data_IF_168341990921
#
_entry.id   IF_168341990921
#
_cell.length_a   1.000
_cell.length_b   1.000
_cell.length_c   1.000
_cell.angle_alpha   90.00
_cell.angle_beta   90.00
_cell.angle_gamma   90.00
#
_symmetry.space_group_name_H-M   'P 1'
#
loop_
_entity.id
_entity.type
_entity.pdbx_description
1 polymer ?
#
# COMPACT_ATOMS: atom_id res chain seq x y z
N UNK A 1 -15.02 35.31 -17.83
CA UNK A 1 -14.68 34.30 -17.04
C UNK A 1 -13.70 33.45 -17.56
N UNK A 2 -12.71 33.55 -16.82
CA UNK A 2 -11.84 33.01 -16.84
C UNK A 2 -11.72 31.25 -16.12
N UNK A 3 -11.89 30.39 -17.05
CA UNK A 3 -12.06 28.95 -16.77
C UNK A 3 -10.76 28.42 -15.67
N UNK A 4 -10.85 28.42 -14.79
CA UNK A 4 -9.75 27.63 -13.77
C UNK A 4 -9.61 26.28 -14.00
N UNK A 5 -7.88 26.30 -15.04
CA UNK A 5 -7.41 24.83 -14.97
C UNK A 5 -7.99 23.97 -14.29
N UNK A 6 -8.86 23.05 -14.10
CA UNK A 6 -8.82 22.15 -12.82
C UNK A 6 -7.27 21.28 -12.73
N UNK A 7 -6.59 21.79 -11.68
CA UNK A 7 -5.47 21.07 -11.38
C UNK A 7 -5.62 19.63 -11.28
N UNK A 8 -4.96 19.18 -12.34
CA UNK A 8 -5.35 17.82 -12.70
C UNK A 8 -4.37 16.62 -12.20
N UNK A 9 -3.26 17.80 -11.06
CA UNK A 9 -2.47 16.68 -10.38
C UNK A 9 -2.65 15.86 -9.24
N UNK A 10 -2.51 14.77 -9.18
CA UNK A 10 -2.72 14.00 -8.18
C UNK A 10 -1.85 14.09 -7.07
N UNK A 11 -2.20 14.13 -5.57
CA UNK A 11 -2.04 14.55 -4.45
C UNK A 11 -1.67 13.08 -4.04
N UNK A 12 -0.52 12.88 -3.34
CA UNK A 12 0.46 11.30 -2.47
C UNK A 12 0.13 11.85 -1.48
N UNK A 13 -0.59 10.67 -0.68
CA UNK A 13 -0.22 10.48 0.54
C UNK A 13 0.04 9.01 1.30
N UNK A 14 0.98 9.04 2.22
CA UNK A 14 1.12 7.95 3.04
C UNK A 14 0.37 7.53 4.13
N UNK A 15 -0.31 6.64 4.56
CA UNK A 15 -1.09 5.72 5.81
C UNK A 15 -0.66 4.92 6.47
N UNK A 16 -0.63 5.07 7.76
CA UNK A 16 -0.09 4.17 8.72
C UNK A 16 -1.60 3.60 9.57
N UNK A 17 -2.41 3.46 8.41
CA UNK A 17 -3.48 2.60 8.79
C UNK A 17 -4.62 2.64 8.13
N UNK A 18 -5.28 1.65 7.29
CA UNK A 18 -6.31 1.59 6.66
C UNK A 18 -7.51 2.71 7.31
N UNK A 19 -7.72 2.81 8.62
CA UNK A 19 -8.95 3.64 8.71
C UNK A 19 -8.55 5.02 8.85
N UNK A 20 -7.43 5.52 8.19
CA UNK A 20 -6.96 6.60 7.19
C UNK A 20 -7.46 6.89 6.12
N UNK A 21 -8.43 5.92 5.72
CA UNK A 21 -8.58 6.08 4.05
C UNK A 21 -10.20 5.55 4.34
N UNK A 22 -11.03 6.68 3.62
CA UNK A 22 -12.53 6.37 3.49
C UNK A 22 -12.16 4.89 2.98
N UNK A 23 -13.75 4.35 3.40
CA UNK A 23 -14.21 3.06 3.71
C UNK A 23 -14.68 2.79 2.04
N UNK A 24 -15.40 3.56 1.90
CA UNK A 24 -16.69 3.73 0.35
C UNK A 24 -15.73 3.72 -0.32
N UNK A 25 -14.58 4.71 -0.31
CA UNK A 25 -13.94 5.15 -1.57
C UNK A 25 -12.79 4.10 -1.85
N UNK A 26 -12.21 3.59 -1.02
CA UNK A 26 -11.69 2.22 -1.03
C UNK A 26 -12.18 1.08 -1.85
N UNK A 27 -13.94 0.93 -1.17
CA UNK A 27 -13.69 -0.47 -1.55
C UNK A 27 -14.99 -0.36 -3.32
N UNK A 28 -14.90 1.13 -3.83
CA UNK A 28 -15.53 1.45 -4.73
C UNK A 28 -13.95 1.00 -5.97
N UNK A 29 -12.54 0.82 -5.50
CA UNK A 29 -11.36 0.88 -6.25
C UNK A 29 -11.24 -0.76 -6.03
N UNK A 30 -11.87 -1.37 -4.83
CA UNK A 30 -11.29 -2.79 -4.50
C UNK A 30 -12.62 -3.83 -5.38
N UNK A 31 -13.69 -3.32 -5.79
CA UNK A 31 -14.64 -3.82 -6.46
C UNK A 31 -14.22 -5.34 -7.00
N UNK A 32 -13.52 -5.05 -7.90
CA UNK A 32 -13.01 -6.38 -8.83
C UNK A 32 -11.71 -6.93 -8.22
N UNK A 33 -11.01 -6.76 -7.36
CA UNK A 33 -10.04 -7.13 -6.89
C UNK A 33 -9.81 -8.26 -5.94
N UNK A 34 -10.80 -8.90 -5.59
CA UNK A 34 -10.50 -10.09 -4.71
C UNK A 34 -10.97 -10.10 -3.07
N UNK A 35 -10.79 -11.11 -2.41
CA UNK A 35 -11.53 -10.63 -1.28
C UNK A 35 -10.35 -9.90 -0.14
N UNK A 36 -9.35 -10.94 -0.59
CA UNK A 36 -8.31 -10.03 0.01
C UNK A 36 -6.93 -8.39 0.49
N UNK A 37 -7.67 -8.12 -0.53
CA UNK A 37 -7.93 -6.27 -1.05
C UNK A 37 -9.57 -5.41 -0.51
N UNK A 38 -10.37 -6.73 0.09
CA UNK A 38 -11.45 -5.78 0.44
C UNK A 38 -10.54 -4.76 2.03
N UNK A 39 -11.84 -3.51 2.13
CA UNK A 39 -11.44 -3.11 3.06
C UNK A 39 -11.12 -3.77 4.35
N UNK A 40 -12.64 -4.76 4.98
CA UNK A 40 -12.73 -5.38 6.07
C UNK A 40 -12.10 -6.20 6.20
N UNK A 41 -11.16 -6.83 5.05
CA UNK A 41 -10.32 -7.85 5.49
C UNK A 41 -8.96 -6.92 6.11
N UNK A 42 -8.51 -6.27 5.57
CA UNK A 42 -7.33 -5.21 5.81
C UNK A 42 -7.57 -4.51 6.86
N UNK A 43 -8.97 -3.73 7.17
CA UNK A 43 -9.01 -3.57 8.64
C UNK A 43 -8.88 -4.71 10.00
N UNK A 44 -9.31 -6.26 9.00
CA UNK A 44 -9.41 -7.48 9.99
C UNK A 44 -7.94 -7.70 10.84
N UNK A 45 -6.83 -7.60 9.52
CA UNK A 45 -5.62 -7.21 9.98
C UNK A 45 -4.88 -6.65 11.11
N UNK A 46 -5.56 -5.11 11.01
CA UNK A 46 -5.38 -4.12 11.77
C UNK A 46 -5.75 -4.59 13.45
N UNK A 47 -7.12 -4.57 13.19
CA UNK A 47 -7.93 -5.07 14.27
C UNK A 47 -7.51 -6.06 15.25
N UNK A 48 -7.02 -7.33 14.34
CA UNK A 48 -6.80 -8.13 15.26
C UNK A 48 -5.09 -8.43 15.96
N UNK A 49 -4.49 -7.49 15.20
CA UNK A 49 -3.00 -7.29 15.60
C UNK A 49 -1.98 -8.06 14.83
N UNK A 50 -2.67 -8.51 13.69
CA UNK A 50 -1.32 -9.13 12.62
C UNK A 50 -0.63 -8.41 11.89
N UNK A 51 -1.13 -7.23 11.57
CA UNK A 51 -0.59 -5.81 11.64
C UNK A 51 -0.83 -5.09 12.28
N UNK A 52 0.80 -3.80 12.46
CA UNK A 52 0.73 -3.06 13.17
C UNK A 52 -0.36 -1.80 13.16
N UNK A 53 -0.64 -1.38 11.99
CA UNK A 53 -1.66 -0.47 11.92
C UNK A 53 -0.99 0.90 12.42
N UNK A 54 -1.71 1.40 13.35
CA UNK A 54 -1.02 2.70 14.22
C UNK A 54 -0.70 2.36 15.41
N UNK A 55 -0.73 0.84 15.98
CA UNK A 55 -0.29 0.17 17.41
C UNK A 55 0.54 -0.47 16.57
N UNK A 56 2.05 0.08 17.45
CA UNK A 56 3.18 -0.70 17.02
C UNK A 56 3.23 -1.57 18.05
N UNK A 57 2.96 -2.93 17.58
CA UNK A 57 3.02 -4.28 18.29
C UNK A 57 4.42 -5.10 17.68
N UNK A 58 5.01 -4.44 17.18
CA UNK A 58 6.47 -5.13 16.36
C UNK A 58 6.15 -6.66 16.08
N UNK A 59 5.28 -6.62 15.42
CA UNK A 59 4.51 -7.68 14.13
C UNK A 59 5.66 -8.04 13.07
N UNK A 60 6.32 -6.85 12.75
CA UNK A 60 7.12 -6.66 11.74
C UNK A 60 6.19 -6.91 10.46
N UNK A 61 5.17 -6.32 10.70
CA UNK A 61 4.23 -5.87 9.30
C UNK A 61 3.67 -4.39 9.58
N UNK A 62 4.23 -3.49 9.65
CA UNK A 62 3.58 -1.85 9.34
C UNK A 62 3.04 -1.70 8.17
N UNK A 63 1.88 -1.30 8.77
CA UNK A 63 1.37 -0.18 7.42
C UNK A 63 1.37 0.40 6.66
N UNK A 64 1.67 0.66 6.12
CA UNK A 64 2.20 1.57 4.97
C UNK A 64 1.58 2.05 3.46
N UNK A 65 0.47 2.23 3.63
CA UNK A 65 -0.50 2.49 2.04
C UNK A 65 -0.54 3.77 1.58
N UNK A 66 0.15 4.03 0.27
CA UNK A 66 -0.32 4.91 -0.34
C UNK A 66 -1.35 5.24 -0.99
N UNK A 67 -1.96 6.40 -1.18
CA UNK A 67 -2.90 7.13 -1.38
C UNK A 67 -2.68 7.74 -3.13
N UNK A 68 -3.42 8.21 -3.52
CA UNK A 68 -3.23 9.09 -4.85
C UNK A 68 -5.08 9.60 -4.62
N UNK A 69 -4.93 10.69 -4.78
CA UNK A 69 -6.05 11.72 -4.64
C UNK A 69 -6.39 13.00 -6.01
N UNK A 70 -6.99 13.14 -6.29
CA UNK A 70 -7.21 14.22 -7.40
C UNK A 70 -8.84 15.35 -7.08
N UNK A 71 -8.39 16.54 -6.56
CA UNK A 71 -9.86 16.86 -5.83
C UNK A 71 -10.63 16.41 -5.03
N UNK A 72 -9.85 15.62 -3.88
CA UNK A 72 -10.45 15.16 -2.91
C UNK A 72 -11.26 13.32 -3.00
N UNK A 73 -11.33 13.07 -3.98
CA UNK A 73 -11.43 12.24 -5.10
C UNK A 73 -10.32 10.66 -4.33
N UNK A 74 -10.46 10.05 -4.13
CA UNK A 74 -9.34 8.69 -4.06
C UNK A 74 -9.44 8.23 -5.34
N UNK A 75 -8.64 7.91 -6.07
CA UNK A 75 -8.30 7.19 -7.56
C UNK A 75 -7.20 6.25 -7.57
N UNK A 76 -6.13 6.72 -7.14
CA UNK A 76 -5.07 5.09 -6.95
C UNK A 76 -5.16 4.94 -5.55
N UNK A 77 -4.66 3.52 -4.73
CA UNK A 77 -4.37 3.02 -3.55
C UNK A 77 -3.11 1.55 -4.15
N UNK A 78 -2.51 1.78 -3.15
CA UNK A 78 -1.11 1.07 -2.76
C UNK A 78 -0.78 0.15 -1.75
N UNK A 79 -1.56 -0.36 -1.25
CA UNK A 79 -1.46 -1.58 -0.20
C UNK A 79 0.30 -1.86 -0.17
N UNK A 80 0.31 -1.21 1.30
CA UNK A 80 1.73 -2.31 1.59
C UNK A 80 2.02 -2.06 2.56
N UNK A 81 3.53 -2.73 3.30
CA UNK A 81 4.02 -2.67 4.34
C UNK A 81 4.85 -2.15 4.62
N UNK A 82 5.99 -1.60 5.89
CA UNK A 82 7.42 -1.55 6.16
C UNK A 82 7.56 -3.25 7.22
N UNK A 83 8.43 -4.05 6.86
CA UNK A 83 8.74 -4.68 6.97
C UNK A 83 10.36 -5.04 7.43
N UNK A 84 10.62 -5.06 8.55
CA UNK A 84 11.92 -5.12 10.09
C UNK A 84 12.51 -6.61 9.85
N UNK A 85 12.04 -7.72 8.99
CA UNK A 85 11.93 -8.81 9.05
C UNK A 85 11.07 -9.65 8.11
N UNK A 86 11.57 -10.99 7.04
CA UNK A 86 11.08 -11.73 6.26
C UNK A 86 10.23 -12.81 6.72
N UNK A 87 9.71 -12.52 7.74
CA UNK A 87 9.14 -13.55 8.26
C UNK A 87 7.15 -13.24 7.94
N UNK A 88 6.69 -13.80 7.77
CA UNK A 88 5.15 -13.99 6.95
C UNK A 88 4.99 -13.52 5.71
N UNK A 89 5.98 -13.67 4.96
CA UNK A 89 6.33 -13.42 3.57
C UNK A 89 7.17 -15.23 2.93
N UNK A 90 5.98 -15.06 1.97
CA UNK A 90 6.12 -16.87 0.84
C UNK A 90 7.18 -16.99 0.04
N UNK A 91 8.40 -15.68 -0.04
CA UNK A 91 9.30 -15.36 -0.92
C UNK A 91 10.31 -14.52 0.01
N UNK A 92 11.41 -15.64 0.75
CA UNK A 92 12.20 -15.51 1.66
C UNK A 92 13.28 -14.38 0.83
N UNK A 93 13.63 -13.59 1.36
CA UNK A 93 14.91 -12.62 0.66
C UNK A 93 16.58 -12.50 1.51
N UNK A 94 16.73 -13.84 2.29
CA UNK A 94 17.77 -13.56 2.82
C UNK A 94 19.07 -13.53 1.81
N UNK A 95 18.98 -13.81 1.05
CA UNK A 95 20.46 -14.19 0.02
C UNK A 95 20.81 -12.25 -0.11
N UNK A 96 19.16 -12.01 -0.14
CA UNK A 96 19.32 -10.11 -0.35
C UNK A 96 19.98 -9.74 0.83
N UNK A 97 19.33 -10.16 1.89
CA UNK A 97 19.58 -9.37 2.60
C UNK A 97 20.98 -9.88 3.53
N UNK A 98 21.40 -11.01 2.91
CA UNK A 98 23.33 -11.31 3.52
C UNK A 98 23.95 -10.36 2.55
N UNK A 99 23.44 -10.11 0.71
CA UNK A 99 24.56 -9.43 0.13
C UNK A 99 24.54 -7.73 0.45
N UNK A 100 23.63 -7.68 0.88
CA UNK A 100 23.63 -5.70 1.64
C UNK A 100 24.00 -5.94 3.02
N UNK A 101 24.24 -6.57 3.65
CA UNK A 101 24.92 -6.93 4.67
C UNK A 101 26.74 -6.69 4.48
N UNK A 102 26.86 -7.84 3.80
CA UNK A 102 28.06 -8.02 3.09
C UNK A 102 28.50 -6.51 2.52
N UNK A 103 28.06 -5.81 2.30
CA UNK A 103 28.55 -4.36 1.65
C UNK A 103 28.36 -3.32 2.77
N UNK A 104 27.97 -3.63 4.16
CA UNK A 104 27.63 -2.46 4.89
C UNK A 104 26.83 -1.95 4.63
N UNK A 105 25.64 -2.25 4.05
CA UNK A 105 24.53 -1.68 3.95
C UNK A 105 23.08 -2.15 4.79
N UNK A 106 21.93 -1.43 5.02
CA UNK A 106 20.84 -2.25 5.80
C UNK A 106 19.86 -2.34 4.73
N UNK A 107 19.25 -3.41 4.66
CA UNK A 107 18.42 -4.48 3.61
C UNK A 107 17.17 -4.35 4.61
N UNK A 108 16.90 -3.88 5.84
CA UNK A 108 15.97 -3.48 6.46
C UNK A 108 16.01 -1.78 7.14
N UNK A 109 15.26 -1.31 7.05
CA UNK A 109 13.38 -1.79 6.54
C UNK A 109 12.90 -2.07 5.49
N UNK A 110 12.13 -2.50 4.69
CA UNK A 110 12.00 -2.73 3.14
C UNK A 110 10.37 -2.62 3.17
N UNK A 111 10.13 -1.67 2.20
CA UNK A 111 8.36 -1.69 1.62
C UNK A 111 8.18 -3.01 0.49
N UNK A 112 7.13 -3.16 1.11
CA UNK A 112 7.11 -4.48 0.58
C UNK A 112 5.49 -3.85 0.10
N UNK A 113 4.92 -4.33 -1.79
CA UNK A 113 3.23 -4.47 -1.97
C UNK A 113 2.77 -5.83 -1.84
N UNK A 114 2.35 -6.44 -0.93
CA UNK A 114 1.65 -7.68 -0.59
C UNK A 114 0.84 -7.89 0.21
N UNK A 115 0.21 -8.74 -0.12
CA UNK A 115 -0.72 -9.52 0.76
C UNK A 115 -0.61 -9.65 2.29
N UNK A 116 -0.36 -10.11 3.45
CA UNK A 116 -0.04 -10.25 4.46
C UNK A 116 -0.51 -11.84 4.23
N UNK A 117 0.67 -12.34 4.95
CA UNK A 117 0.83 -14.17 5.40
C UNK A 117 -0.05 -15.29 3.92
N UNK A 118 0.18 -14.38 3.21
CA UNK A 118 -0.88 -14.96 1.91
C UNK A 118 -0.28 -15.07 0.39
N UNK A 119 0.62 -15.91 -0.57
CA UNK A 119 0.88 -15.98 -1.45
C UNK A 119 -0.19 -15.92 -2.63
N UNK A 120 -1.77 -15.20 -2.52
CA UNK A 120 -2.44 -15.15 -3.16
C UNK A 120 -2.02 -14.09 -4.58
N UNK A 121 -2.48 -14.26 -5.15
CA UNK A 121 -1.96 -13.23 -6.92
C UNK A 121 -3.10 -12.67 -7.21
N UNK A 122 -2.99 -11.48 -7.56
CA UNK A 122 -3.60 -10.18 -7.31
C UNK A 122 -3.01 -9.10 -7.68
N UNK A 123 -4.22 -8.00 -8.07
CA UNK A 123 -3.29 -6.60 -8.55
C UNK A 123 -2.68 -6.05 -6.84
N UNK A 124 -1.97 -5.52 -7.35
CA UNK A 124 -1.09 -4.55 -6.42
C UNK A 124 -1.16 -3.20 -6.41
N UNK A 125 -1.73 -2.49 -6.96
CA UNK A 125 -2.00 -1.18 -7.30
C UNK A 125 -3.84 -0.77 -7.61
N UNK A 126 -4.44 -0.39 -7.41
CA UNK A 126 -5.97 0.15 -7.18
C UNK A 126 -5.87 0.82 -7.93
N UNK A 127 -6.30 1.22 -9.26
CA UNK A 127 -6.60 2.40 -9.87
C UNK A 127 -8.10 2.91 -10.31
N UNK A 128 -8.41 3.64 -10.06
CA UNK A 128 -9.87 4.59 -10.92
C UNK A 128 -9.84 4.39 -12.46
N UNK A 129 -10.84 4.03 -13.44
CA UNK A 129 -10.82 3.46 -14.82
C UNK A 129 -10.61 4.92 -15.33
N UNK A 130 -10.60 6.10 -14.99
CA UNK A 130 -10.64 7.13 -15.17
C UNK A 130 -9.22 7.84 -15.17
N UNK A 131 -7.99 7.50 -14.23
CA UNK A 131 -6.88 8.11 -14.76
C UNK A 131 -6.13 7.58 -15.40
N UNK A 132 -5.25 8.50 -16.44
CA UNK A 132 -4.54 8.17 -17.15
C UNK A 132 -3.30 7.18 -16.74
N UNK A 133 -2.30 6.49 -17.70
CA UNK A 133 -1.25 5.86 -17.48
C UNK A 133 -0.19 7.17 -16.94
N UNK A 134 0.04 8.58 -17.71
CA UNK A 134 1.03 9.57 -17.74
C UNK A 134 0.85 10.07 -15.93
N UNK A 135 -0.55 9.99 -15.63
CA UNK A 135 -0.97 10.61 -14.32
C UNK A 135 -0.19 9.77 -13.11
N UNK A 136 -0.22 8.32 -13.61
CA UNK A 136 0.40 7.76 -11.99
C UNK A 136 1.54 7.23 -12.43
N UNK A 137 2.63 7.30 -13.70
CA UNK A 137 3.70 7.07 -13.85
C UNK A 137 4.69 7.95 -12.45
N UNK A 138 4.01 9.24 -12.45
CA UNK A 138 4.74 10.37 -11.43
C UNK A 138 4.91 9.22 -10.15
N UNK A 139 4.37 8.65 -9.94
CA UNK A 139 4.47 7.55 -8.54
C UNK A 139 5.76 6.75 -8.90
N UNK A 140 6.73 6.30 -9.83
CA UNK A 140 7.86 5.40 -9.76
C UNK A 140 9.13 6.12 -9.92
N UNK A 141 8.77 7.56 -10.09
CA UNK A 141 10.12 8.36 -10.13
C UNK A 141 10.39 8.98 -9.36
#
# INVERSE_FOLDING_TARGET
MQKQAADNTLTFTLHHSINEIDASQWQALAEQAGPFLQYQWLEALEDTHCVDGHINKQTGWQTAFWSGSLNGELKIVVPGYLKTHSYGEYVFDHSWANAYHQHGLDYYPKWIGAIPFTPVTGPRLLIASDVSAPQWHSLVT
#
